data_IF_486299956738
#
_entry.id   IF_486299956738
#
_cell.length_a   1.000
_cell.length_b   1.000
_cell.length_c   1.000
_cell.angle_alpha   90.00
_cell.angle_beta   90.00
_cell.angle_gamma   90.00
#
_symmetry.space_group_name_H-M   'P 1'
#
loop_
_entity.id
_entity.type
_entity.pdbx_description
1 polymer ?
#
# COMPACT_ATOMS: atom_id res chain seq x y z
N UNK A 1 18.34 12.38 -9.69
CA UNK A 1 17.30 11.18 -10.41
C UNK A 1 15.88 10.88 -9.06
N UNK A 2 14.83 11.44 -9.41
CA UNK A 2 13.66 10.85 -8.32
C UNK A 2 13.08 9.67 -8.40
N UNK A 3 13.40 9.05 -7.62
CA UNK A 3 12.47 7.77 -7.04
C UNK A 3 11.08 7.85 -6.13
N UNK A 4 9.95 6.92 -6.88
CA UNK A 4 8.90 6.75 -5.83
C UNK A 4 8.46 5.56 -6.02
N UNK A 5 7.68 5.24 -4.66
CA UNK A 5 7.39 3.98 -4.65
C UNK A 5 5.89 3.66 -5.04
N UNK A 6 5.12 2.73 -5.53
CA UNK A 6 4.24 2.98 -6.02
C UNK A 6 3.41 1.57 -4.91
N UNK A 7 2.58 1.83 -4.31
CA UNK A 7 2.09 1.80 -2.88
C UNK A 7 0.40 0.82 -3.40
N UNK A 8 0.62 -0.56 -3.82
CA UNK A 8 -0.72 -0.98 -4.41
C UNK A 8 -1.27 -1.77 -3.18
N UNK A 9 -2.26 -1.62 -2.28
CA UNK A 9 -2.33 -2.22 -1.29
C UNK A 9 -3.54 -3.66 -1.38
N UNK A 10 -3.17 -4.31 -2.71
CA UNK A 10 -3.83 -5.75 -3.22
C UNK A 10 -3.79 -6.89 -2.38
N UNK A 11 -4.78 -7.69 -1.58
CA UNK A 11 -5.16 -8.42 -0.69
C UNK A 11 -5.90 -9.78 -1.21
N UNK A 12 -4.61 -10.13 -1.86
CA UNK A 12 -5.04 -11.54 -2.65
C UNK A 12 -5.83 -12.44 -1.88
N UNK A 13 -7.22 -13.12 -2.07
CA UNK A 13 -7.75 -13.88 -1.38
C UNK A 13 -8.29 -13.65 -0.18
N UNK A 14 -8.53 -12.29 0.36
CA UNK A 14 -8.75 -11.56 1.59
C UNK A 14 -7.81 -12.34 2.60
N UNK A 15 -6.26 -12.21 2.32
CA UNK A 15 -5.55 -13.00 3.27
C UNK A 15 -4.95 -12.13 4.56
N UNK A 16 -4.97 -11.01 4.47
CA UNK A 16 -4.99 -9.73 5.81
C UNK A 16 -6.20 -9.37 5.94
N UNK A 17 -6.22 -8.88 7.03
CA UNK A 17 -7.08 -8.24 7.47
C UNK A 17 -7.17 -6.73 7.11
N UNK A 18 -8.17 -5.68 7.08
CA UNK A 18 -7.71 -4.44 6.61
C UNK A 18 -6.52 -3.29 7.50
N UNK A 19 -7.22 -3.74 8.68
CA UNK A 19 -6.02 -3.64 9.93
C UNK A 19 -4.44 -3.41 9.57
N UNK A 20 -4.28 -5.09 8.89
CA UNK A 20 -2.81 -5.61 8.89
C UNK A 20 -2.50 -4.65 7.01
N UNK A 21 -3.44 -4.82 6.72
CA UNK A 21 -2.81 -3.94 5.39
C UNK A 21 -2.11 -2.28 5.73
N UNK A 22 -3.34 -1.80 6.83
CA UNK A 22 -2.75 -0.83 6.94
C UNK A 22 -1.46 -0.23 7.57
N UNK A 23 -1.54 -1.33 8.13
CA UNK A 23 -0.01 -1.31 9.59
C UNK A 23 1.03 -1.31 8.03
N UNK A 24 0.87 -2.25 7.60
CA UNK A 24 2.33 -2.51 6.33
C UNK A 24 1.91 -1.12 4.98
N UNK A 25 0.98 -0.60 4.91
CA UNK A 25 1.44 0.83 4.33
C UNK A 25 2.25 2.05 5.15
N UNK A 26 2.03 1.53 6.74
CA UNK A 26 2.32 2.77 7.35
C UNK A 26 3.95 2.26 7.57
N UNK A 27 4.49 0.82 7.76
CA UNK A 27 5.59 1.07 7.56
C UNK A 27 6.60 0.77 6.55
N UNK A 28 5.53 0.47 5.38
CA UNK A 28 6.27 1.01 3.78
C UNK A 28 6.53 2.88 3.53
N UNK A 29 5.35 3.22 4.29
CA UNK A 29 5.36 4.90 4.65
C UNK A 29 6.99 5.26 5.14
N UNK A 30 6.66 4.73 6.42
CA UNK A 30 8.34 4.86 7.08
C UNK A 30 9.71 4.93 6.44
N UNK A 31 9.45 3.23 5.67
CA UNK A 31 10.82 2.99 5.37
C UNK A 31 10.78 4.36 4.18
N UNK A 32 9.87 4.68 3.05
CA UNK A 32 10.30 5.43 2.24
C UNK A 32 10.84 6.28 2.80
N UNK A 33 10.09 7.11 3.64
CA UNK A 33 10.95 8.63 4.72
C UNK A 33 11.90 8.44 5.32
N UNK A 34 12.52 7.11 5.42
CA UNK A 34 13.63 7.42 6.06
C UNK A 34 15.04 7.23 5.21
N UNK A 35 15.04 6.73 4.12
CA UNK A 35 15.34 6.41 3.04
C UNK A 35 15.26 7.44 1.45
N UNK A 36 15.14 8.24 2.19
CA UNK A 36 15.04 9.43 1.02
C UNK A 36 14.39 8.99 -0.20
N UNK A 37 12.99 8.39 -0.43
CA UNK A 37 11.98 8.24 -1.15
C UNK A 37 11.44 9.76 -1.62
N UNK A 38 11.34 10.14 -3.14
CA UNK A 38 10.87 11.05 -2.80
C UNK A 38 9.29 11.77 -3.09
N UNK A 39 8.39 10.22 -3.43
CA UNK A 39 7.43 10.36 -3.30
C UNK A 39 6.66 9.01 -3.17
N UNK A 40 5.20 8.45 -2.54
CA UNK A 40 4.58 7.38 -2.71
C UNK A 40 3.31 7.36 -3.42
N UNK A 41 2.75 6.76 -4.05
CA UNK A 41 1.70 6.63 -5.28
C UNK A 41 0.50 5.75 -4.71
N UNK A 42 -0.78 6.32 -4.22
CA UNK A 42 -1.63 5.15 -4.04
C UNK A 42 -2.94 5.00 -5.17
N UNK A 43 -3.21 4.21 -5.93
CA UNK A 43 -4.74 3.66 -6.44
C UNK A 43 -5.74 4.12 -5.01
N UNK A 44 -7.01 4.45 -5.85
CA UNK A 44 -7.88 4.24 -5.02
C UNK A 44 -8.91 3.30 -5.82
N UNK A 45 -9.16 2.39 -5.14
CA UNK A 45 -10.03 1.05 -5.38
C UNK A 45 -11.52 1.22 -4.47
N UNK A 46 -12.55 0.62 -4.62
CA UNK A 46 -13.79 0.01 -3.71
C UNK A 46 -14.28 -1.54 -4.03
N UNK A 47 -14.42 -2.03 -3.13
CA UNK A 47 -14.05 -3.74 -3.70
C UNK A 47 -13.07 -4.15 -3.79
N UNK A 48 -13.09 -5.56 -3.85
CA UNK A 48 -11.78 -6.61 -4.18
C UNK A 48 -11.99 -6.87 -5.63
N UNK A 49 -10.80 -7.03 -6.55
CA UNK A 49 -11.22 -8.08 -7.98
C UNK A 49 -12.16 -9.45 -7.69
N UNK A 50 -12.13 -9.66 -7.03
CA UNK A 50 -13.13 -10.69 -6.84
C UNK A 50 -14.85 -9.98 -6.26
N UNK A 51 -14.80 -9.22 -5.79
CA UNK A 51 -16.38 -7.87 -5.68
C UNK A 51 -16.22 -8.36 -3.88
N UNK A 52 -15.18 -8.58 -3.12
CA UNK A 52 -15.18 -9.03 -1.86
C UNK A 52 -14.72 -7.61 -1.00
N UNK A 53 -15.13 -7.39 0.12
CA UNK A 53 -14.29 -6.15 1.30
C UNK A 53 -13.16 -7.11 1.95
#
# INVERSE_FOLDING_TARGET
MKIGYFCNATNWKNQKSYNEILGEIREIATYCDENDWDSIWFTEHHFSHEGLE
#
